data_IF_112182400602
#
_entry.id   IF_112182400602
#
_cell.length_a   1.000
_cell.length_b   1.000
_cell.length_c   1.000
_cell.angle_alpha   90.00
_cell.angle_beta   90.00
_cell.angle_gamma   90.00
#
_symmetry.space_group_name_H-M   'P 1'
#
loop_
_entity.id
_entity.type
_entity.pdbx_description
1 polymer ?
#
# COMPACT_ATOMS: atom_id res chain seq x y z
N UNK A 1 12.27 1.15 7.62
CA UNK A 1 12.37 0.32 6.06
C UNK A 1 13.79 -0.12 6.13
N UNK A 2 13.92 -0.84 4.91
CA UNK A 2 14.98 -1.79 4.79
C UNK A 2 15.45 -0.83 3.39
N UNK A 3 14.66 0.22 2.36
CA UNK A 3 15.03 0.58 1.62
C UNK A 3 15.84 1.77 1.90
N UNK A 4 15.49 2.57 3.01
CA UNK A 4 16.04 3.74 3.03
C UNK A 4 17.69 3.25 3.56
N UNK A 5 18.37 1.91 3.93
CA UNK A 5 19.62 1.72 4.07
C UNK A 5 20.38 1.58 2.92
N UNK A 6 19.55 1.22 1.84
CA UNK A 6 20.28 1.24 0.57
C UNK A 6 20.55 2.48 -0.21
N UNK A 7 19.25 3.51 0.08
CA UNK A 7 19.10 4.62 -0.55
C UNK A 7 20.15 5.77 0.06
N UNK A 8 20.35 5.65 1.30
CA UNK A 8 21.50 5.98 1.78
C UNK A 8 23.01 5.87 1.52
N UNK A 9 23.21 4.38 1.18
CA UNK A 9 24.53 3.96 1.03
C UNK A 9 24.66 4.54 -1.01
N UNK A 10 24.06 4.39 -1.83
CA UNK A 10 23.71 4.76 -2.92
C UNK A 10 23.16 6.52 -3.60
N UNK A 11 23.19 6.99 -1.81
CA UNK A 11 22.34 8.39 -2.36
C UNK A 11 22.90 9.47 -3.56
N UNK A 12 24.00 9.41 -3.44
CA UNK A 12 25.05 10.54 -4.18
C UNK A 12 24.57 9.74 -5.83
N UNK A 13 24.09 8.81 -5.96
CA UNK A 13 23.82 8.44 -7.68
C UNK A 13 22.85 8.73 -7.93
N UNK A 14 21.84 8.83 -6.88
CA UNK A 14 20.59 9.54 -6.88
C UNK A 14 20.63 11.18 -7.03
N UNK A 15 21.95 11.99 -6.73
CA UNK A 15 22.00 13.16 -6.20
C UNK A 15 21.80 14.03 -4.87
N UNK A 16 20.82 13.00 -3.62
CA UNK A 16 21.07 13.41 -2.38
C UNK A 16 22.03 12.86 -1.74
N UNK A 17 22.01 14.03 -0.25
CA UNK A 17 22.80 13.49 0.69
C UNK A 17 22.50 12.20 1.46
N UNK A 18 23.81 11.46 2.34
CA UNK A 18 23.01 10.11 2.50
C UNK A 18 22.88 10.26 3.42
N UNK A 19 22.68 12.15 4.87
CA UNK A 19 21.94 12.06 5.32
C UNK A 19 20.18 13.04 5.59
N UNK A 20 19.76 12.16 4.07
CA UNK A 20 18.48 13.09 3.70
C UNK A 20 17.76 12.30 5.19
N UNK A 21 16.45 13.39 5.12
CA UNK A 21 15.70 13.40 5.88
C UNK A 21 14.45 12.63 5.39
N UNK A 22 13.67 12.10 5.93
CA UNK A 22 11.91 11.27 5.57
C UNK A 22 10.91 12.89 5.96
N UNK A 23 10.12 12.59 4.96
CA UNK A 23 8.81 13.76 5.62
C UNK A 23 7.69 12.97 5.52
N UNK A 24 7.14 12.95 6.94
CA UNK A 24 6.38 12.58 7.60
C UNK A 24 4.76 13.50 6.41
N UNK A 25 3.51 12.41 6.54
CA UNK A 25 1.92 13.06 5.75
C UNK A 25 2.28 14.50 6.03
N UNK A 26 2.17 14.79 7.05
CA UNK A 26 1.94 16.26 8.21
C UNK A 26 3.19 17.06 6.87
N UNK A 27 4.15 16.89 7.00
CA UNK A 27 5.58 17.55 6.31
C UNK A 27 5.12 17.30 5.07
N UNK A 28 5.14 16.49 4.16
CA UNK A 28 4.31 16.55 2.89
C UNK A 28 3.36 17.15 2.47
N UNK A 29 1.98 17.43 3.73
CA UNK A 29 0.90 18.11 3.35
C UNK A 29 1.77 19.78 3.34
N UNK A 30 2.17 20.04 4.00
CA UNK A 30 3.10 21.45 4.29
C UNK A 30 3.78 22.10 3.10
N UNK A 31 4.80 21.17 2.88
CA UNK A 31 5.07 21.22 1.92
C UNK A 31 4.47 21.45 0.66
N UNK A 32 3.59 21.15 0.03
CA UNK A 32 2.44 20.91 -0.49
C UNK A 32 1.46 22.89 -0.48
N UNK A 33 1.34 22.71 0.52
CA UNK A 33 0.77 24.16 0.93
C UNK A 33 1.71 25.29 0.61
N UNK A 34 3.21 25.15 0.81
CA UNK A 34 4.40 26.20 0.24
C UNK A 34 4.26 26.34 -0.81
N UNK A 35 4.24 25.19 -2.05
CA UNK A 35 3.72 25.30 -3.06
C UNK A 35 3.13 26.27 -4.44
N UNK A 36 1.80 25.55 -3.36
CA UNK A 36 0.36 26.07 -3.77
C UNK A 36 0.89 27.65 -3.81
N UNK A 37 1.23 28.25 -1.91
CA UNK A 37 1.12 29.35 -1.75
C UNK A 37 2.41 30.34 -2.90
N UNK A 38 3.49 29.38 -3.57
CA UNK A 38 4.33 30.12 -4.24
C UNK A 38 3.81 30.87 -5.61
N UNK A 39 3.29 29.28 -6.28
CA UNK A 39 2.31 29.35 -7.14
C UNK A 39 1.23 30.18 -7.22
N UNK A 40 0.78 30.96 -5.84
CA UNK A 40 -0.31 32.08 -6.34
C UNK A 40 -1.84 31.17 -6.48
N UNK A 41 -2.03 29.88 -5.87
CA UNK A 41 -3.14 29.02 -6.27
C UNK A 41 -3.81 28.94 -5.15
N UNK A 42 -5.20 28.74 -5.73
CA UNK A 42 -5.95 28.68 -4.36
C UNK A 42 -6.05 27.75 -3.61
N UNK A 43 -5.83 27.31 -2.29
CA UNK A 43 -5.99 25.74 -1.44
C UNK A 43 -7.05 25.37 -1.08
N UNK A 44 -8.27 25.99 -1.99
CA UNK A 44 -9.49 25.72 -1.50
C UNK A 44 -9.82 24.27 -2.84
N UNK A 45 -9.32 24.91 -4.10
CA UNK A 45 -9.27 24.73 -5.61
C UNK A 45 -8.62 23.45 -5.17
N UNK A 46 -7.21 23.56 -5.07
CA UNK A 46 -6.23 22.84 -4.77
C UNK A 46 -5.97 22.10 -3.11
N UNK A 47 -6.91 21.48 -2.92
CA UNK A 47 -6.25 20.73 -1.57
C UNK A 47 -5.93 20.27 -1.24
N UNK A 48 -4.63 20.54 -0.37
CA UNK A 48 -3.08 20.07 -0.28
C UNK A 48 -3.13 18.48 -0.02
N UNK A 49 -4.22 17.78 0.54
CA UNK A 49 -4.24 16.51 0.62
C UNK A 49 -4.84 15.84 -0.63
N UNK A 50 -5.71 16.21 -1.25
CA UNK A 50 -5.97 15.74 -2.34
C UNK A 50 -4.79 15.60 -3.38
N UNK A 51 -3.93 17.03 -3.64
CA UNK A 51 -2.84 16.98 -4.31
C UNK A 51 -2.06 15.77 -3.69
N UNK A 52 -1.46 16.05 -2.51
CA UNK A 52 -0.60 14.62 -2.39
C UNK A 52 -0.66 13.37 -3.06
N UNK A 53 -2.32 13.04 -2.62
CA UNK A 53 -2.92 11.80 -2.85
C UNK A 53 -2.32 11.54 -4.49
N UNK A 54 -2.84 12.83 -5.15
CA UNK A 54 -2.27 12.80 -6.84
C UNK A 54 -0.93 12.32 -7.18
N UNK A 55 0.01 13.02 -6.41
CA UNK A 55 1.43 12.77 -6.46
C UNK A 55 1.61 11.51 -6.02
N UNK A 56 1.62 10.82 -4.78
CA UNK A 56 1.66 9.64 -4.37
C UNK A 56 1.35 8.64 -5.35
N UNK A 57 -0.25 8.81 -6.22
CA UNK A 57 -0.40 7.83 -7.26
C UNK A 57 0.07 7.67 -8.49
N UNK A 58 0.97 8.81 -8.64
CA UNK A 58 1.81 8.91 -9.33
C UNK A 58 3.11 8.47 -9.36
N UNK A 59 3.49 8.54 -8.21
CA UNK A 59 5.13 8.17 -7.73
C UNK A 59 4.83 6.51 -7.61
N UNK A 60 3.70 5.82 -7.13
CA UNK A 60 3.86 4.17 -6.53
C UNK A 60 3.48 3.91 -8.01
N UNK A 61 3.11 4.51 -9.58
CA UNK A 61 3.49 3.75 -10.24
C UNK A 61 4.15 4.32 -11.53
N UNK A 62 5.63 4.81 -10.66
CA UNK A 62 6.69 5.18 -11.37
C UNK A 62 6.55 6.32 -12.18
N UNK A 63 5.64 7.09 -11.90
CA UNK A 63 5.96 8.37 -12.97
C UNK A 63 6.30 9.66 -11.80
N UNK A 64 7.46 10.22 -13.24
CA UNK A 64 8.37 11.25 -12.52
C UNK A 64 7.51 12.41 -13.06
N UNK A 65 7.69 13.74 -12.73
CA UNK A 65 7.69 14.91 -12.64
C UNK A 65 7.16 15.04 -14.29
N UNK A 66 8.58 15.14 -14.94
CA UNK A 66 8.73 14.83 -16.34
C UNK A 66 7.55 14.33 -17.46
N UNK A 67 7.50 12.60 -16.98
CA UNK A 67 6.81 11.76 -16.97
C UNK A 67 5.31 12.16 -17.06
N UNK A 68 4.91 12.77 -15.86
CA UNK A 68 3.48 13.27 -15.64
C UNK A 68 2.98 14.35 -16.85
N UNK A 69 3.53 15.18 -16.63
CA UNK A 69 3.89 16.33 -17.49
C UNK A 69 3.92 15.98 -18.87
N UNK A 70 4.48 14.97 -19.14
CA UNK A 70 3.96 14.06 -21.19
C UNK A 70 3.20 13.31 -20.97
N UNK A 71 2.51 13.09 -20.23
CA UNK A 71 1.17 12.27 -20.43
C UNK A 71 0.15 13.03 -20.72
N UNK A 72 -0.72 13.11 -21.94
CA UNK A 72 -1.36 14.09 -22.37
C UNK A 72 -2.89 13.76 -21.57
N UNK A 73 -2.72 12.66 -21.53
CA UNK A 73 -3.91 11.59 -21.29
C UNK A 73 -4.34 12.70 -19.16
N UNK A 74 -3.17 12.50 -18.37
CA UNK A 74 -3.17 12.29 -17.46
C UNK A 74 -3.45 13.92 -17.16
N UNK A 75 -2.85 15.17 -18.11
CA UNK A 75 -2.70 16.56 -18.10
C UNK A 75 -4.23 16.74 -18.48
N UNK A 76 -5.16 16.30 -19.87
CA UNK A 76 -6.23 16.66 -20.18
C UNK A 76 -7.54 16.01 -18.73
N UNK A 77 -7.05 14.88 -17.78
CA UNK A 77 -8.03 14.19 -16.69
C UNK A 77 -8.30 15.33 -15.56
N UNK A 78 -6.95 16.08 -15.11
CA UNK A 78 -6.63 17.46 -14.19
C UNK A 78 -7.52 18.52 -14.82
N UNK A 79 -7.04 18.78 -15.78
CA UNK A 79 -7.43 19.81 -16.81
C UNK A 79 -9.30 19.95 -16.98
N UNK A 80 -9.78 18.51 -16.84
CA UNK A 80 -11.58 18.51 -16.47
C UNK A 80 -11.93 18.26 -15.09
N UNK A 81 -10.84 17.98 -14.30
CA UNK A 81 -11.05 18.21 -12.88
C UNK A 81 -11.05 19.82 -12.46
N UNK A 82 -10.32 20.47 -13.33
CA UNK A 82 -10.44 21.78 -13.31
C UNK A 82 -9.21 22.42 -12.13
N UNK A 83 -8.26 21.39 -12.29
CA UNK A 83 -7.09 21.28 -11.49
C UNK A 83 -5.85 21.15 -12.50
N UNK A 84 -5.67 21.92 -13.74
CA UNK A 84 -4.40 21.69 -14.96
C UNK A 84 -2.89 21.74 -14.20
N UNK A 85 -3.34 22.52 -13.06
CA UNK A 85 -1.73 23.06 -12.18
C UNK A 85 -0.76 21.63 -11.38
N UNK A 86 -1.78 20.43 -11.72
CA UNK A 86 -1.35 19.15 -10.76
C UNK A 86 0.27 18.91 -11.25
N UNK A 87 0.55 18.96 -12.16
CA UNK A 87 2.00 18.29 -12.99
C UNK A 87 3.04 19.68 -12.42
N UNK A 88 2.87 20.79 -12.28
CA UNK A 88 3.92 21.88 -12.49
C UNK A 88 3.89 21.92 -10.62
N UNK A 89 2.57 21.91 -10.10
CA UNK A 89 2.86 21.56 -8.57
C UNK A 89 3.97 20.08 -8.19
N UNK A 90 3.98 19.17 -9.04
CA UNK A 90 4.45 17.84 -8.75
C UNK A 90 5.75 18.40 -8.69
N UNK A 91 5.87 19.21 -9.74
CA UNK A 91 7.38 19.27 -10.30
C UNK A 91 8.24 19.98 -9.22
N UNK A 92 7.23 21.43 -8.75
CA UNK A 92 7.83 22.26 -8.04
C UNK A 92 8.07 21.14 -6.38
N UNK A 93 7.12 20.67 -6.38
CA UNK A 93 7.52 19.70 -4.82
C UNK A 93 8.59 18.67 -4.81
N UNK A 94 8.67 18.12 -5.82
CA UNK A 94 10.00 17.41 -6.34
C UNK A 94 11.35 17.84 -6.08
N UNK A 95 11.18 19.22 -6.91
CA UNK A 95 12.20 20.04 -6.93
C UNK A 95 12.76 20.51 -5.28
N UNK A 96 11.86 21.33 -4.30
CA UNK A 96 11.99 21.48 -3.34
C UNK A 96 12.56 20.37 -2.25
N UNK A 97 11.78 18.99 -2.75
CA UNK A 97 12.17 17.72 -1.75
C UNK A 97 13.44 17.99 -1.73
N UNK A 98 13.97 17.71 -3.13
CA UNK A 98 15.42 17.37 -3.54
C UNK A 98 16.30 18.53 -2.88
N UNK A 99 16.56 19.85 -3.59
CA UNK A 99 16.91 21.03 -2.69
C UNK A 99 17.14 20.71 -1.33
N UNK A 100 15.87 20.39 -0.31
CA UNK A 100 16.34 20.79 0.73
C UNK A 100 16.56 19.02 1.26
N UNK A 101 17.10 18.08 0.24
CA UNK A 101 17.46 16.45 0.90
C UNK A 101 16.78 15.94 1.39
N UNK A 102 15.64 15.97 1.01
CA UNK A 102 14.45 15.10 2.05
C UNK A 102 13.62 14.05 0.93
N UNK A 103 13.04 12.69 1.49
CA UNK A 103 12.30 12.28 0.66
C UNK A 103 10.89 11.96 1.04
N UNK A 104 9.58 12.09 0.85
CA UNK A 104 8.61 11.19 1.62
C UNK A 104 8.65 9.87 1.41
N UNK A 105 7.60 9.31 1.91
CA UNK A 105 7.57 7.84 1.49
C UNK A 105 6.93 7.33 0.24
N UNK A 106 6.74 7.66 -0.55
CA UNK A 106 6.36 7.36 -1.93
C UNK A 106 8.01 7.39 -2.82
N UNK A 107 8.72 8.93 -2.59
CA UNK A 107 10.16 8.84 -2.71
C UNK A 107 10.86 7.64 -2.67
N UNK A 108 10.87 7.40 -1.47
CA UNK A 108 11.70 6.09 -1.24
C UNK A 108 11.55 4.79 -2.30
N UNK A 109 10.11 4.53 -2.65
CA UNK A 109 10.01 3.69 -3.55
C UNK A 109 10.39 3.78 -5.08
N UNK A 110 9.65 5.13 -5.32
CA UNK A 110 10.40 5.69 -6.68
C UNK A 110 11.70 5.42 -6.72
N UNK A 111 12.81 6.44 -6.07
CA UNK A 111 14.18 6.08 -5.88
C UNK A 111 14.49 4.76 -6.01
N UNK A 112 13.86 3.99 -5.41
CA UNK A 112 14.45 2.40 -5.01
C UNK A 112 14.68 1.66 -6.58
N UNK A 113 13.11 2.32 -7.01
CA UNK A 113 13.06 1.74 -8.50
C UNK A 113 14.00 2.36 -9.62
N UNK A 114 14.41 3.97 -9.36
CA UNK A 114 15.04 4.50 -10.45
C UNK A 114 16.91 3.75 -10.25
N UNK A 115 17.05 3.58 -9.13
CA UNK A 115 18.42 3.01 -8.20
C UNK A 115 18.59 1.92 -9.08
N UNK A 116 17.57 0.99 -8.76
CA UNK A 116 17.67 -0.29 -9.26
C UNK A 116 17.94 -0.43 -10.81
N UNK A 117 17.04 0.45 -11.49
CA UNK A 117 17.35 0.29 -12.99
C UNK A 117 18.49 1.31 -13.47
N UNK A 118 19.05 2.24 -13.08
CA UNK A 118 20.20 3.07 -13.80
C UNK A 118 21.54 2.81 -12.83
N UNK A 119 21.39 2.36 -12.05
CA UNK A 119 22.80 1.48 -11.24
C UNK A 119 22.63 0.05 -11.23
N UNK A 120 23.72 -0.39 -12.13
CA UNK A 120 24.36 -1.54 -12.24
C UNK A 120 24.66 -2.53 -11.12
N UNK A 121 25.60 -1.41 -10.56
CA UNK A 121 26.65 -2.07 -8.97
C UNK A 121 25.74 -2.08 -7.85
N UNK A 122 24.97 -0.80 -7.76
CA UNK A 122 23.68 -0.93 -6.65
C UNK A 122 23.13 -2.28 -6.94
N UNK A 123 22.28 -2.73 -8.11
CA UNK A 123 21.36 -3.71 -8.13
C UNK A 123 22.16 -4.86 -8.16
N UNK A 124 23.18 -5.26 -8.51
CA UNK A 124 23.73 -6.62 -8.28
C UNK A 124 24.65 -6.34 -6.11
N UNK A 125 24.99 -5.54 -6.18
CA UNK A 125 25.84 -5.49 -4.77
C UNK A 125 24.40 -5.80 -3.24
N UNK A 126 22.90 -5.19 -3.82
CA UNK A 126 21.60 -5.55 -3.00
C UNK A 126 21.33 -6.57 -3.59
N UNK A 127 21.08 -7.48 -4.68
CA UNK A 127 20.99 -8.52 -4.56
C UNK A 127 21.55 -9.31 -4.32
N UNK A 128 22.63 -9.74 -3.93
CA UNK A 128 23.52 -10.34 -3.65
C UNK A 128 23.34 -10.27 -1.63
N UNK A 129 23.36 -9.51 -1.54
CA UNK A 129 22.78 -9.39 0.07
C UNK A 129 21.80 -10.77 0.59
N UNK A 130 20.98 -10.82 -0.56
CA UNK A 130 19.73 -11.92 -0.39
C UNK A 130 19.52 -12.97 -0.86
N UNK A 131 19.98 -14.06 -0.27
CA UNK A 131 19.63 -15.31 -0.71
C UNK A 131 18.55 -15.80 -1.07
N UNK A 132 17.77 -15.63 -0.13
CA UNK A 132 16.08 -15.28 -0.34
C UNK A 132 15.24 -14.29 0.43
N UNK A 133 14.39 -13.85 -0.62
CA UNK A 133 12.96 -13.14 -0.35
C UNK A 133 11.84 -13.46 0.55
N UNK A 134 11.70 -13.03 1.71
CA UNK A 134 9.95 -13.49 2.00
C UNK A 134 9.20 -12.06 1.93
N UNK A 135 8.10 -11.93 1.43
CA UNK A 135 7.36 -11.44 1.63
C UNK A 135 5.92 -11.83 1.71
N UNK A 136 5.33 -10.80 3.02
CA UNK A 136 4.31 -11.21 3.98
C UNK A 136 3.50 -9.96 3.23
N UNK A 137 2.06 -10.68 3.23
CA UNK A 137 0.86 -9.47 2.87
C UNK A 137 1.03 -8.95 1.59
N UNK A 138 1.58 -10.18 0.42
CA UNK A 138 1.90 -9.53 -0.44
C UNK A 138 0.47 -9.19 -2.01
N UNK A 139 -0.87 -9.36 -1.56
CA UNK A 139 -1.91 -8.89 -2.40
C UNK A 139 -1.91 -7.03 -1.54
N UNK A 140 -1.42 -6.73 -1.14
CA UNK A 140 -1.56 -5.16 -0.48
C UNK A 140 -0.03 -4.48 -1.11
N UNK A 141 1.05 -4.98 -1.65
CA UNK A 141 2.16 -4.68 -2.51
C UNK A 141 1.16 -4.01 -4.22
N UNK A 142 2.18 -2.96 -3.88
CA UNK A 142 1.48 -1.81 -5.43
C UNK A 142 2.65 -2.04 -6.17
N UNK A 143 2.64 -1.45 -7.56
CA UNK A 143 3.40 -1.54 -8.78
C UNK A 143 4.70 -1.47 -8.63
N UNK A 144 5.31 -0.51 -7.49
CA UNK A 144 6.72 0.37 -7.21
C UNK A 144 7.08 -1.21 -6.41
N UNK A 145 6.72 -1.71 -5.37
CA UNK A 145 6.79 -2.80 -5.04
C UNK A 145 7.22 -3.97 -5.55
N UNK A 146 6.52 -4.39 -6.23
CA UNK A 146 6.30 -5.51 -7.12
C UNK A 146 7.64 -5.47 -7.81
N UNK A 147 7.83 -4.30 -8.46
CA UNK A 147 9.30 -4.30 -9.48
C UNK A 147 10.38 -4.15 -8.66
N UNK A 148 10.53 -3.10 -7.25
CA UNK A 148 11.60 -4.02 -6.94
C UNK A 148 12.03 -5.31 -5.98
N UNK A 149 11.25 -6.17 -6.06
CA UNK A 149 11.27 -7.39 -5.57
C UNK A 149 11.45 -8.13 -6.46
N UNK A 150 10.40 -7.88 -7.84
CA UNK A 150 10.96 -8.73 -9.40
C UNK A 150 12.60 -8.43 -9.23
N UNK A 151 13.19 -7.28 -9.34
CA UNK A 151 14.61 -7.05 -9.93
C UNK A 151 15.28 -7.46 -9.15
N UNK A 152 15.04 -7.54 -7.47
CA UNK A 152 15.73 -8.41 -6.68
C UNK A 152 16.18 -9.20 -6.54
N UNK A 153 14.91 -10.45 -6.79
CA UNK A 153 14.60 -12.03 -7.06
C UNK A 153 15.51 -11.84 -8.19
N UNK A 154 15.66 -11.34 -9.62
CA UNK A 154 15.46 -11.87 -10.37
C UNK A 154 17.02 -12.60 -10.48
N UNK A 155 17.81 -12.77 -10.15
CA UNK A 155 19.20 -13.65 -10.32
C UNK A 155 19.25 -15.25 -9.76
N UNK A 156 18.79 -15.41 -8.59
CA UNK A 156 18.29 -16.60 -7.76
C UNK A 156 17.16 -16.91 -7.86
N UNK A 157 16.20 -16.37 -8.03
CA UNK A 157 14.46 -16.69 -8.21
C UNK A 157 13.84 -17.13 -6.81
N UNK A 158 14.84 -17.02 -5.91
CA UNK A 158 14.16 -17.47 -4.29
C UNK A 158 13.43 -16.51 -3.75
N UNK A 159 12.52 -16.60 -4.18
CA UNK A 159 11.20 -15.63 -3.63
C UNK A 159 10.09 -16.39 -3.24
N UNK A 160 9.69 -16.05 -1.92
CA UNK A 160 8.61 -16.64 -1.19
C UNK A 160 7.14 -15.61 -0.81
N UNK A 161 6.19 -15.73 -1.64
CA UNK A 161 5.86 -14.61 -0.89
C UNK A 161 4.27 -15.19 -0.32
N UNK A 162 3.45 -14.88 1.02
CA UNK A 162 2.69 -14.91 1.39
C UNK A 162 1.54 -14.08 1.40
N UNK A 163 0.03 -14.11 1.41
CA UNK A 163 -1.19 -13.50 1.09
C UNK A 163 -1.96 -13.98 0.75
N UNK A 164 -3.14 -13.49 1.37
CA UNK A 164 -4.47 -13.81 0.86
C UNK A 164 -5.49 -12.72 -0.52
N UNK A 165 -5.37 -12.82 -1.31
CA UNK A 165 -6.42 -12.56 -2.21
C UNK A 165 -7.32 -11.89 -1.62
N UNK A 166 -8.52 -12.63 -0.74
CA UNK A 166 -9.81 -12.13 -0.37
C UNK A 166 -9.44 -10.98 0.35
N UNK A 167 -8.18 -10.53 1.21
CA UNK A 167 -8.18 -9.50 1.88
C UNK A 167 -7.61 -8.04 1.14
N UNK A 168 -7.70 -8.03 0.11
CA UNK A 168 -6.89 -6.81 -0.67
C UNK A 168 -7.97 -6.07 -1.19
N UNK A 169 -7.76 -5.52 0.29
CA UNK A 169 -8.62 -3.89 0.04
C UNK A 169 -8.26 -2.59 0.54
N UNK A 170 -6.81 -2.72 -0.21
CA UNK A 170 -5.90 -1.09 -0.17
C UNK A 170 -5.78 -0.86 -1.44
N UNK A 171 -6.70 -1.20 -2.61
CA UNK A 171 -6.39 -0.40 -3.80
C UNK A 171 -6.39 1.00 -3.73
N UNK A 172 -7.32 1.75 -2.57
CA UNK A 172 -7.23 3.21 -2.65
C UNK A 172 -6.25 3.80 -2.51
N UNK A 173 -5.50 2.66 -1.89
CA UNK A 173 -4.02 3.04 -1.48
C UNK A 173 -3.04 2.58 -2.72
N UNK A 174 -3.42 2.10 -3.77
CA UNK A 174 -2.00 1.87 -4.54
C UNK A 174 -2.22 0.39 -5.05
N UNK A 175 -2.44 -0.40 -3.70
CA UNK A 175 -2.60 -1.89 -3.91
C UNK A 175 -2.74 -2.37 -5.56
N UNK A 176 -2.02 -3.49 -5.77
CA UNK A 176 -2.60 -4.52 -6.70
C UNK A 176 -2.66 -5.53 -6.60
N UNK A 177 -4.02 -6.22 -7.19
CA UNK A 177 -4.08 -7.77 -6.52
C UNK A 177 -3.70 -8.37 -7.58
N UNK A 178 -3.17 -7.75 -9.16
CA UNK A 178 -2.61 -8.67 -10.17
C UNK A 178 -1.63 -8.98 -9.81
N UNK A 179 -0.78 -8.43 -8.64
CA UNK A 179 0.31 -8.99 -8.37
C UNK A 179 0.54 -10.31 -7.63
N UNK A 180 -0.76 -10.68 -7.07
CA UNK A 180 -0.51 -12.04 -6.66
C UNK A 180 -1.22 -12.90 -6.87
N UNK A 181 -2.27 -12.67 -8.04
CA UNK A 181 -3.21 -13.35 -9.00
C UNK A 181 -2.25 -14.11 -9.91
N UNK A 182 -1.07 -13.03 -10.70
CA UNK A 182 -0.34 -12.99 -11.66
C UNK A 182 0.70 -13.80 -11.06
N UNK A 183 1.42 -14.01 -10.31
CA UNK A 183 2.94 -14.27 -9.58
C UNK A 183 3.10 -15.25 -10.13
N UNK A 184 2.53 -16.22 -10.66
CA UNK A 184 2.62 -17.47 -11.46
C UNK A 184 3.09 -17.03 -12.97
N UNK A 185 2.79 -16.18 -13.60
CA UNK A 185 3.34 -15.76 -14.76
C UNK A 185 4.43 -15.10 -14.49
N UNK A 186 5.06 -14.66 -13.86
CA UNK A 186 6.22 -14.27 -13.46
C UNK A 186 7.36 -15.37 -12.77
N UNK A 187 6.83 -16.47 -12.40
CA UNK A 187 7.29 -17.24 -11.72
C UNK A 187 6.61 -18.96 -12.05
N UNK A 188 6.65 -19.40 -13.42
CA UNK A 188 6.20 -20.51 -13.51
C UNK A 188 6.46 -21.45 -13.09
N UNK A 189 7.57 -22.09 -12.34
CA UNK A 189 7.92 -23.10 -11.54
C UNK A 189 7.72 -22.68 -10.30
N UNK A 190 6.62 -21.43 -9.66
CA UNK A 190 6.34 -22.01 -8.14
C UNK A 190 5.60 -22.56 -7.91
N UNK A 191 5.96 -22.96 -6.33
CA UNK A 191 5.01 -24.14 -5.75
C UNK A 191 4.00 -23.31 -5.02
N UNK A 192 2.85 -23.67 -5.77
CA UNK A 192 1.52 -22.73 -4.48
C UNK A 192 1.19 -24.49 -3.39
N UNK A 193 1.14 -23.05 -2.17
CA UNK A 193 0.49 -24.15 -1.10
C UNK A 193 -0.55 -23.15 -0.58
N UNK A 194 -1.70 -23.94 0.04
CA UNK A 194 -2.97 -23.31 0.11
C UNK A 194 -3.21 -23.40 2.14
N UNK A 195 -2.83 -22.87 2.43
CA UNK A 195 -3.38 -22.52 4.40
C UNK A 195 -4.68 -22.12 4.46
N UNK A 196 -5.20 -23.84 4.46
CA UNK A 196 -6.49 -23.80 4.49
C UNK A 196 -7.38 -23.62 5.86
N UNK A 197 -6.77 -23.85 6.80
CA UNK A 197 -7.25 -24.08 8.43
C UNK A 197 -7.13 -23.20 8.88
N UNK A 198 -8.38 -22.78 9.18
CA UNK A 198 -8.35 -21.27 10.21
C UNK A 198 -7.78 -21.49 11.59
N UNK A 199 -7.49 -21.09 12.29
CA UNK A 199 -6.98 -21.64 13.83
C UNK A 199 -7.42 -20.17 14.79
N UNK A 200 -7.83 -19.21 14.08
CA UNK A 200 -8.51 -17.97 14.75
C UNK A 200 -10.10 -17.97 15.22
N UNK A 201 -10.76 -18.22 14.47
CA UNK A 201 -11.93 -17.99 14.39
C UNK A 201 -12.90 -19.57 14.34
N UNK A 202 -13.63 -19.47 14.92
CA UNK A 202 -15.23 -20.45 15.13
C UNK A 202 -15.45 -21.00 13.64
N UNK A 203 -15.86 -22.57 13.59
CA UNK A 203 -16.34 -22.80 12.31
C UNK A 203 -17.58 -21.96 11.38
N UNK A 204 -18.21 -21.30 12.24
CA UNK A 204 -19.69 -20.44 11.89
C UNK A 204 -19.53 -19.38 11.50
N UNK A 205 -17.82 -18.81 11.76
CA UNK A 205 -17.42 -17.73 11.19
C UNK A 205 -17.13 -17.68 10.15
N UNK A 206 -16.13 -19.22 9.90
CA UNK A 206 -15.74 -19.21 8.67
C UNK A 206 -16.14 -19.55 7.28
N UNK A 207 -17.41 -20.25 7.88
CA UNK A 207 -18.49 -20.80 7.09
C UNK A 207 -19.01 -19.38 6.14
N UNK A 208 -19.60 -18.13 7.18
CA UNK A 208 -19.57 -17.10 6.63
C UNK A 208 -18.96 -16.35 5.94
N UNK A 209 -17.86 -16.20 6.10
CA UNK A 209 -16.79 -15.75 5.45
C UNK A 209 -16.74 -16.10 4.36
N UNK A 210 -16.37 -17.47 4.24
CA UNK A 210 -16.58 -18.24 2.32
C UNK A 210 -17.98 -17.97 1.92
N UNK A 211 -18.57 -17.96 2.30
CA UNK A 211 -20.06 -17.80 1.71
C UNK A 211 -20.33 -16.18 1.36
N UNK A 212 -19.63 -15.23 1.94
CA UNK A 212 -19.15 -14.20 1.28
C UNK A 212 -18.39 -13.95 0.14
N UNK A 213 -17.46 -14.69 0.10
CA UNK A 213 -15.96 -14.61 -0.71
C UNK A 213 -16.26 -15.68 -1.79
N UNK A 214 -16.85 -16.59 -2.08
CA UNK A 214 -17.31 -17.31 -2.96
C UNK A 214 -18.36 -16.53 -4.14
N UNK A 215 -18.80 -15.39 -4.41
CA UNK A 215 -19.11 -14.42 -4.81
C UNK A 215 -18.09 -13.59 -5.69
N UNK A 216 -17.26 -14.08 -5.57
CA UNK A 216 -15.98 -13.36 -6.40
C UNK A 216 -15.67 -14.05 -7.05
N UNK A 217 -15.86 -13.75 -8.16
CA UNK A 217 -15.24 -14.83 -9.08
C UNK A 217 -13.52 -14.78 -9.69
N UNK A 218 -12.99 -13.06 -9.23
CA UNK A 218 -11.09 -13.31 -9.64
C UNK A 218 -10.56 -13.37 -7.94
N UNK A 219 -10.56 -14.81 -7.81
CA UNK A 219 -10.19 -15.03 -7.09
C UNK A 219 -9.08 -16.42 -7.49
N UNK A 220 -8.21 -16.70 -6.19
CA UNK A 220 -7.37 -18.15 -5.95
C UNK A 220 -8.26 -19.19 -5.23
N UNK A 221 -8.75 -20.48 -5.88
CA UNK A 221 -9.93 -20.92 -4.86
C UNK A 221 -9.31 -21.67 -4.12
N UNK A 222 -9.90 -21.46 -2.52
CA UNK A 222 -9.98 -21.95 -1.82
C UNK A 222 -11.05 -22.00 -0.76
N UNK A 223 -10.79 -23.05 0.14
CA UNK A 223 -12.05 -23.31 1.11
C UNK A 223 -11.58 -23.21 2.21
N UNK A 224 -11.98 -22.11 3.60
CA UNK A 224 -10.89 -22.36 4.84
C UNK A 224 -11.92 -23.20 5.54
N UNK A 225 -11.31 -23.88 6.13
CA UNK A 225 -12.40 -24.20 7.74
C UNK A 225 -11.19 -24.29 9.18
N UNK A 226 -12.43 -24.50 9.55
CA UNK A 226 -11.52 -24.89 11.44
C UNK A 226 -12.01 -26.01 11.88
N UNK A 227 -11.37 -26.32 12.63
CA UNK A 227 -11.24 -27.48 13.73
C UNK A 227 -11.39 -27.42 15.16
N UNK A 228 -11.89 -25.65 15.31
CA UNK A 228 -11.99 -25.66 16.65
C UNK A 228 -13.62 -25.50 16.97
N UNK A 229 -14.24 -25.00 18.20
CA UNK A 229 -15.87 -25.43 18.16
C UNK A 229 -16.38 -25.02 17.14
N UNK A 230 -17.59 -25.14 17.03
CA UNK A 230 -18.91 -24.92 16.09
C UNK A 230 -18.53 -23.04 16.24
N UNK A 231 -19.29 -23.03 17.45
CA UNK A 231 -19.16 -20.98 17.90
C UNK A 231 -20.67 -20.64 17.87
N UNK A 232 -21.25 -19.56 18.30
CA UNK A 232 -22.18 -19.23 18.53
C UNK A 232 -23.01 -18.83 16.74
N UNK A 233 -23.96 -18.37 17.01
CA UNK A 233 -24.69 -18.11 15.65
C UNK A 233 -24.39 -16.78 15.68
N UNK A 234 -23.95 -16.28 14.12
CA UNK A 234 -23.65 -14.83 13.87
C UNK A 234 -25.29 -13.44 14.12
N UNK A 235 -25.15 -13.27 14.68
CA UNK A 235 -26.34 -11.92 15.11
C UNK A 235 -25.74 -10.62 14.36
N UNK A 236 -27.41 -10.47 13.66
CA UNK A 236 -27.21 -9.01 12.80
C UNK A 236 -27.90 -7.82 13.58
N UNK A 237 -27.50 -6.73 14.19
CA UNK A 237 -27.75 -5.70 14.51
C UNK A 237 -27.83 -4.42 13.18
N UNK A 238 -29.40 -4.24 13.00
CA UNK A 238 -29.56 -2.67 12.19
C UNK A 238 -29.33 -1.54 13.08
N UNK A 239 -28.70 -0.79 12.63
CA UNK A 239 -28.90 0.73 13.20
C UNK A 239 -29.51 1.70 11.93
N UNK A 240 -29.80 2.90 12.39
CA UNK A 240 -30.33 4.11 11.41
C UNK A 240 -29.54 5.07 11.28
N UNK A 241 -28.69 5.29 12.25
CA UNK A 241 -27.58 6.44 12.54
C UNK A 241 -26.08 5.78 12.99
N UNK A 242 -25.15 6.18 12.73
CA UNK A 242 -24.22 6.31 13.23
C UNK A 242 -23.59 6.05 14.87
N UNK A 243 -24.78 7.07 14.89
CA UNK A 243 -24.78 7.31 16.40
C UNK A 243 -25.48 6.14 17.29
N UNK A 244 -26.89 5.81 17.10
CA UNK A 244 -27.10 4.66 17.19
C UNK A 244 -26.35 2.48 17.33
N UNK A 245 -25.86 2.51 16.18
CA UNK A 245 -24.74 1.60 15.96
C UNK A 245 -23.83 1.49 17.15
N UNK A 246 -23.21 3.17 17.06
CA UNK A 246 -22.13 3.22 18.34
C UNK A 246 -22.91 3.06 20.08
N UNK A 247 -24.20 3.59 20.10
CA UNK A 247 -25.14 3.14 21.11
C UNK A 247 -24.74 1.24 21.37
N UNK A 248 -25.38 0.61 20.46
CA UNK A 248 -25.53 -0.62 20.59
C UNK A 248 -24.51 -1.79 20.64
N UNK A 249 -23.33 -1.18 20.02
CA UNK A 249 -22.41 -1.90 20.12
C UNK A 249 -21.59 -1.65 22.19
N UNK A 250 -21.80 -0.33 22.51
CA UNK A 250 -21.38 -0.17 23.72
C UNK A 250 -21.87 -1.05 24.63
N UNK A 251 -23.46 -0.92 24.30
CA UNK A 251 -24.39 -1.44 25.59
C UNK A 251 -23.71 -3.35 25.18
N UNK A 252 -23.87 -3.72 24.14
CA UNK A 252 -23.45 -4.95 24.36
C UNK A 252 -22.56 -5.66 24.87
N UNK A 253 -21.30 -4.93 24.18
CA UNK A 253 -20.27 -4.65 25.13
C UNK A 253 -20.06 -4.77 26.60
N UNK A 254 -21.03 -3.94 27.30
CA UNK A 254 -21.67 -3.58 28.53
C UNK A 254 -22.63 -4.83 29.46
N UNK A 255 -23.43 -5.09 28.41
CA UNK A 255 -23.68 -6.72 28.48
C UNK A 255 -23.38 -7.91 29.04
N UNK A 256 -22.54 -8.15 27.76
CA UNK A 256 -21.16 -8.75 27.80
C UNK A 256 -20.34 -9.26 29.26
N UNK A 257 -19.91 -8.18 29.17
CA UNK A 257 -19.26 -7.78 30.33
C UNK A 257 -19.79 -8.43 31.77
N UNK A 258 -21.21 -8.33 31.79
CA UNK A 258 -21.95 -8.20 33.13
C UNK A 258 -22.16 -10.12 33.31
N UNK A 259 -22.54 -10.47 32.06
CA UNK A 259 -23.39 -11.80 31.70
C UNK A 259 -22.12 -13.03 31.71
N UNK A 260 -21.04 -12.38 30.83
CA UNK A 260 -20.45 -13.66 30.48
C UNK A 260 -18.78 -13.55 30.99
N UNK A 261 -18.70 -12.54 32.37
CA UNK A 261 -17.56 -11.88 32.69
C UNK A 261 -16.67 -11.51 32.05
N UNK A 262 -16.58 -11.17 30.87
CA UNK A 262 -15.68 -10.67 30.26
C UNK A 262 -15.01 -9.45 30.02
N UNK A 263 -13.48 -8.81 29.78
CA UNK A 263 -12.81 -8.10 30.36
C UNK A 263 -12.59 -7.23 29.30
N UNK A 264 -12.40 -6.21 28.92
CA UNK A 264 -12.45 -5.21 27.83
C UNK A 264 -11.39 -5.41 26.68
N UNK A 265 -10.20 -5.55 26.98
CA UNK A 265 -9.19 -6.75 25.99
C UNK A 265 -9.94 -8.17 25.53
N UNK A 266 -11.02 -8.53 25.98
CA UNK A 266 -11.64 -10.16 25.39
C UNK A 266 -12.70 -9.34 23.64
N UNK A 267 -13.07 -8.37 23.74
CA UNK A 267 -13.61 -7.59 22.36
C UNK A 267 -12.31 -6.92 21.95
N UNK A 268 -12.82 -6.62 20.54
CA UNK A 268 -11.95 -6.50 19.39
C UNK A 268 -12.77 -5.76 18.16
#
# INVERSE_FOLDING_TARGET
>A
SVFIRFLREFAESLGYPSSFTIYDTGDSVSAIKSCLKEMNLDDKVYKPKDVLGRISMAKNNLVTPEAYKANAQAVANDTHAKKPEICNIYALYAAKCKQAGVMDFDDILLNMNILLRDNQEALKSISERFSYILVDEYQDTNYSQYLILKKLSQGHKNICVVGDDSQSIYAFRGAKIENILNFRKDYPECKLFRLEQNYRSTQVIVDAANSVIEKNSSRIPKKCYSKGPEGDKIHLIKAYTEQEEAIMIASSIITRMGEDHCQYQDFA
#
